data_IF_842257521467
#
_entry.id   IF_842257521467
#
_cell.length_a   1.000
_cell.length_b   1.000
_cell.length_c   1.000
_cell.angle_alpha   90.00
_cell.angle_beta   90.00
_cell.angle_gamma   90.00
#
_symmetry.space_group_name_H-M   'P 1'
#
loop_
_entity.id
_entity.type
_entity.pdbx_description
1 polymer ?
#
# COMPACT_ATOMS: atom_id res chain seq x y z
N UNK A 1 5.42 0.76 20.67
CA UNK A 1 4.38 1.37 19.64
C UNK A 1 4.74 0.38 18.84
N UNK A 2 3.82 -0.76 18.28
CA UNK A 2 3.53 -1.38 17.32
C UNK A 2 3.07 -0.95 15.86
N UNK A 3 4.05 -1.85 14.42
CA UNK A 3 3.46 -1.51 13.65
C UNK A 3 1.96 -2.19 13.56
N UNK A 4 1.34 -1.32 12.09
CA UNK A 4 0.36 -2.28 11.54
C UNK A 4 -0.14 -3.75 10.80
N UNK A 5 -1.02 -3.66 11.26
CA UNK A 5 -1.20 -5.46 10.94
C UNK A 5 -2.17 -5.46 9.84
N UNK A 6 -2.38 -5.74 8.90
CA UNK A 6 -2.66 -6.05 7.48
C UNK A 6 -3.90 -6.77 7.26
N UNK A 7 -4.85 -7.15 7.48
CA UNK A 7 -5.77 -8.58 7.62
C UNK A 7 -5.80 -8.89 5.86
N UNK A 8 -5.20 -8.16 4.95
CA UNK A 8 -5.84 -8.55 3.51
C UNK A 8 -4.79 -9.29 3.16
N UNK A 9 -3.95 -9.37 3.71
CA UNK A 9 -2.22 -10.16 3.74
C UNK A 9 -1.63 -11.20 4.36
N UNK A 10 -2.94 -11.37 5.04
CA UNK A 10 -2.98 -12.67 5.82
C UNK A 10 -2.87 -12.05 7.34
N UNK A 11 -3.10 -11.21 8.07
CA UNK A 11 -2.67 -11.08 9.11
C UNK A 11 -1.26 -10.22 9.44
N UNK A 12 -0.41 -10.11 8.53
CA UNK A 12 0.71 -9.77 8.80
C UNK A 12 0.98 -7.83 9.03
N UNK A 13 2.42 -7.59 9.10
CA UNK A 13 2.42 -6.24 9.21
C UNK A 13 2.89 -6.12 7.98
N UNK A 14 3.43 -4.61 6.75
CA UNK A 14 3.82 -4.43 5.61
C UNK A 14 5.16 -4.99 5.58
N UNK A 15 5.51 -5.20 6.25
CA UNK A 15 7.45 -5.74 6.42
C UNK A 15 7.17 -7.37 6.13
N UNK A 16 6.49 -7.86 6.92
CA UNK A 16 6.07 -9.39 7.23
C UNK A 16 5.67 -10.10 5.92
N UNK A 17 4.84 -8.85 4.86
CA UNK A 17 3.91 -9.42 3.74
C UNK A 17 5.12 -9.49 2.99
N UNK A 18 5.92 -8.61 2.93
CA UNK A 18 6.96 -8.30 1.95
C UNK A 18 7.90 -9.27 2.11
N UNK A 19 8.22 -9.60 3.13
CA UNK A 19 9.40 -10.68 3.36
C UNK A 19 8.52 -12.39 3.14
N UNK A 20 7.37 -12.47 3.54
CA UNK A 20 6.76 -13.37 2.66
C UNK A 20 6.36 -13.45 0.86
N UNK A 21 6.76 -12.49 0.62
CA UNK A 21 6.79 -12.23 -0.69
C UNK A 21 5.58 -11.69 -1.51
N UNK A 22 5.11 -11.52 -1.00
CA UNK A 22 4.15 -10.21 -0.87
C UNK A 22 4.20 -9.20 -1.78
N UNK A 23 3.53 -9.38 -3.35
CA UNK A 23 4.32 -7.91 -4.31
C UNK A 23 3.70 -6.61 -3.29
N UNK A 24 4.69 -5.58 -3.21
CA UNK A 24 4.69 -4.50 -2.63
C UNK A 24 3.35 -3.62 -3.05
N UNK A 25 3.13 -3.65 -4.10
CA UNK A 25 1.67 -3.07 -4.41
C UNK A 25 0.42 -3.55 -3.89
N UNK A 26 0.45 -5.05 -3.53
CA UNK A 26 -0.56 -5.54 -3.20
C UNK A 26 -0.66 -5.26 -1.60
N UNK A 27 0.65 -5.37 -0.82
CA UNK A 27 0.83 -4.63 0.51
C UNK A 27 0.15 -2.81 0.63
N UNK A 28 0.53 -2.04 -0.30
CA UNK A 28 0.34 -1.10 -1.08
C UNK A 28 -1.18 -0.53 -0.70
N UNK A 29 -1.76 -1.15 -1.01
CA UNK A 29 -3.00 -1.81 -1.19
C UNK A 29 -3.69 -2.00 -0.40
N UNK A 30 -3.10 -2.99 0.42
CA UNK A 30 -3.83 -3.28 1.60
C UNK A 30 -3.82 -2.49 2.96
N UNK A 31 -2.93 -1.97 2.89
CA UNK A 31 -2.43 -0.32 3.61
C UNK A 31 -3.37 0.64 3.74
N UNK A 32 -3.41 1.13 2.49
CA UNK A 32 -4.43 1.97 1.89
C UNK A 32 -5.64 1.92 2.02
N UNK A 33 -6.21 0.89 2.09
CA UNK A 33 -7.81 0.00 2.39
C UNK A 33 -7.77 -0.11 3.93
N UNK A 34 -6.87 -0.41 4.80
CA UNK A 34 -6.94 -0.19 6.32
C UNK A 34 -6.72 1.16 6.97
N UNK A 35 -6.02 1.73 6.10
CA UNK A 35 -6.35 3.08 6.44
C UNK A 35 -7.40 4.07 6.20
N UNK A 36 -8.12 3.64 4.79
CA UNK A 36 -9.62 4.33 4.70
C UNK A 36 -8.89 5.46 3.30
N UNK A 37 -8.29 5.25 2.84
CA UNK A 37 -7.16 6.23 1.94
C UNK A 37 -8.14 5.99 0.31
N UNK A 38 -8.63 7.13 0.52
CA UNK A 38 -9.96 6.80 -1.02
C UNK A 38 -8.48 6.83 -2.32
N UNK A 39 -9.42 5.86 -3.36
CA UNK A 39 -8.53 5.91 -4.42
C UNK A 39 -7.81 6.80 -5.24
N UNK A 40 -8.22 7.93 -5.02
CA UNK A 40 -8.03 9.06 -5.59
C UNK A 40 -6.51 9.49 -5.48
N UNK A 41 -6.25 9.66 -3.54
CA UNK A 41 -5.32 9.96 -3.02
C UNK A 41 -3.72 8.77 -2.78
N UNK A 42 -4.46 7.22 -3.42
CA UNK A 42 -3.18 6.74 -3.22
C UNK A 42 -2.28 6.53 -3.72
N UNK A 43 -1.85 7.65 -4.77
CA UNK A 43 -0.91 7.60 -5.77
C UNK A 43 -0.15 9.35 -5.53
N UNK A 44 -0.66 9.67 -4.63
CA UNK A 44 0.20 11.25 -4.46
C UNK A 44 -1.03 12.35 -5.14
N UNK A 45 -0.76 13.09 -4.82
CA UNK A 45 -1.45 14.61 -5.70
C UNK A 45 -0.71 15.18 -6.38
N UNK A 46 -1.28 14.99 -7.53
CA UNK A 46 -0.76 15.71 -8.79
C UNK A 46 0.38 15.02 -9.03
N UNK A 47 0.30 13.63 -9.97
CA UNK A 47 0.88 12.87 -10.74
C UNK A 47 1.25 13.69 -12.04
N UNK A 48 2.36 14.16 -11.67
CA UNK A 48 2.64 14.92 -13.38
C UNK A 48 2.82 13.83 -14.30
N UNK A 49 1.98 14.73 -15.44
CA UNK A 49 1.97 14.18 -16.82
C UNK A 49 3.22 13.55 -16.87
N UNK A 50 3.29 12.38 -17.19
CA UNK A 50 4.80 12.12 -18.10
C UNK A 50 4.89 12.59 -19.16
N UNK A 51 6.11 13.27 -19.07
CA UNK A 51 6.80 14.73 -20.06
C UNK A 51 6.52 13.75 -21.80
N UNK A 52 5.89 14.12 -22.12
CA UNK A 52 5.55 13.92 -23.65
C UNK A 52 7.14 13.76 -24.33
N UNK A 53 7.86 13.06 -24.66
CA UNK A 53 8.95 13.11 -25.15
C UNK A 53 8.72 13.41 -27.42
#
# INVERSE_FOLDING_TARGET
MADLVLSAVGGRTAAQAMEAGVPPRDVWLALCAEMDVPESHRYGAGRLEPRRR
#
